data_IF_109043435632
#
_entry.id   IF_109043435632
#
_cell.length_a   1.000
_cell.length_b   1.000
_cell.length_c   1.000
_cell.angle_alpha   90.00
_cell.angle_beta   90.00
_cell.angle_gamma   90.00
#
_symmetry.space_group_name_H-M   'P 1'
#
loop_
_entity.id
_entity.type
_entity.pdbx_description
1 polymer ?
#
# COMPACT_ATOMS: atom_id res chain seq x y z
N UNK A 1 12.39 -7.11 -9.87
CA UNK A 1 12.73 -5.44 -10.31
C UNK A 1 12.28 -4.56 -9.29
N UNK A 2 13.08 -3.51 -8.72
CA UNK A 2 13.15 -2.70 -7.79
C UNK A 2 12.51 -1.51 -8.07
N UNK A 3 11.40 -0.85 -7.53
CA UNK A 3 10.60 0.41 -7.76
C UNK A 3 10.24 0.75 -6.32
N UNK A 4 10.41 2.13 -6.67
CA UNK A 4 10.10 3.47 -5.63
C UNK A 4 8.57 3.60 -5.47
N UNK A 5 8.12 3.68 -3.89
CA UNK A 5 6.61 4.23 -3.98
C UNK A 5 7.26 5.25 -2.94
N UNK A 6 6.09 6.35 -3.48
CA UNK A 6 6.19 7.64 -2.39
C UNK A 6 4.71 8.32 -2.15
N UNK A 7 4.87 8.87 -0.99
CA UNK A 7 3.44 9.19 -1.03
C UNK A 7 3.14 10.58 -2.01
N UNK A 8 2.53 11.60 -1.77
CA UNK A 8 2.03 12.92 -2.89
C UNK A 8 3.17 13.96 -2.44
N UNK A 9 3.86 14.07 -1.40
CA UNK A 9 4.30 14.95 -1.16
C UNK A 9 5.77 14.34 -1.15
N UNK A 10 6.20 13.40 -1.37
CA UNK A 10 7.37 12.78 -1.28
C UNK A 10 8.38 12.51 -0.14
N UNK A 11 7.58 13.31 1.26
CA UNK A 11 8.53 13.12 2.44
C UNK A 11 8.75 11.75 2.97
N UNK A 12 7.52 10.40 2.42
CA UNK A 12 7.59 9.01 2.65
C UNK A 12 7.73 8.32 1.21
N UNK A 13 8.94 7.45 1.69
CA UNK A 13 9.30 6.90 0.19
C UNK A 13 9.76 5.48 0.49
N UNK A 14 9.54 4.64 0.00
CA UNK A 14 9.86 2.83 0.50
C UNK A 14 10.53 2.36 -1.25
N UNK A 15 11.21 1.39 -1.02
CA UNK A 15 11.67 0.86 -2.12
C UNK A 15 10.69 -0.80 -1.95
N UNK A 16 9.89 -1.41 -3.23
CA UNK A 16 9.27 -2.38 -3.38
C UNK A 16 10.05 -3.33 -4.29
N UNK A 17 9.84 -4.58 -4.63
CA UNK A 17 10.42 -5.66 -5.34
C UNK A 17 9.32 -5.95 -5.54
N UNK A 18 9.49 -5.94 -7.51
CA UNK A 18 7.49 -5.73 -7.97
C UNK A 18 8.01 -7.22 -9.21
N UNK A 19 7.75 -8.64 -8.89
CA UNK A 19 8.03 -9.31 -10.45
C UNK A 19 7.92 -8.47 -11.36
N UNK A 20 9.13 -8.89 -12.66
CA UNK A 20 8.59 -8.30 -13.80
C UNK A 20 7.15 -8.30 -14.55
N UNK A 21 6.54 -9.34 -14.45
CA UNK A 21 5.41 -9.63 -14.99
C UNK A 21 3.98 -8.49 -14.08
N UNK A 22 4.70 -7.98 -13.58
CA UNK A 22 3.77 -6.91 -12.21
C UNK A 22 3.31 -7.62 -11.20
N UNK A 23 2.46 -7.11 -10.65
CA UNK A 23 2.06 -7.42 -9.10
C UNK A 23 1.01 -8.46 -9.39
N UNK A 24 0.79 -9.63 -9.02
CA UNK A 24 0.57 -10.40 -9.40
C UNK A 24 -1.18 -10.78 -8.67
N UNK A 25 -1.02 -9.88 -7.52
CA UNK A 25 -2.75 -10.08 -6.83
C UNK A 25 -2.63 -8.59 -6.64
N UNK A 26 -3.54 -7.88 -7.05
CA UNK A 26 -4.41 -6.91 -7.14
C UNK A 26 -5.75 -7.05 -6.48
N UNK A 27 -5.83 -5.89 -5.68
CA UNK A 27 -7.12 -5.84 -5.38
C UNK A 27 -8.07 -4.57 -4.91
N UNK A 28 -9.05 -4.07 -4.50
CA UNK A 28 -9.75 -3.47 -3.86
C UNK A 28 -10.67 -4.13 -2.53
N UNK A 29 -10.54 -3.14 -1.71
CA UNK A 29 -11.52 -3.73 -0.34
C UNK A 29 -12.99 -3.13 -0.26
N UNK A 30 -13.77 -3.82 0.21
CA UNK A 30 -14.91 -2.95 0.25
C UNK A 30 -15.11 -2.63 1.86
N UNK A 31 -14.09 -2.97 2.66
CA UNK A 31 -14.60 -2.57 4.25
C UNK A 31 -14.74 -0.85 4.71
N UNK A 32 -15.35 -0.58 5.21
CA UNK A 32 -15.53 1.17 5.58
C UNK A 32 -14.44 2.22 5.33
N UNK A 33 -13.37 1.53 5.91
CA UNK A 33 -12.17 2.49 5.79
C UNK A 33 -11.54 2.00 3.66
N UNK A 34 -10.88 1.06 3.78
CA UNK A 34 -10.74 0.83 2.08
C UNK A 34 -11.59 1.46 0.99
N UNK A 35 -12.82 0.97 1.57
CA UNK A 35 -14.23 1.99 0.38
C UNK A 35 -13.71 3.50 0.47
N UNK A 36 -13.40 3.97 0.83
CA UNK A 36 -13.47 5.34 1.23
C UNK A 36 -12.17 5.69 0.69
N UNK A 37 -11.31 4.96 0.97
CA UNK A 37 -10.10 5.41 0.45
C UNK A 37 -9.66 5.41 -1.00
N UNK A 38 -11.12 4.03 -1.33
CA UNK A 38 -10.77 3.75 -2.62
C UNK A 38 -9.57 3.70 -4.10
N UNK A 39 -8.50 3.03 -2.67
CA UNK A 39 -7.11 3.10 -3.53
C UNK A 39 -7.30 1.33 -4.13
N UNK A 40 -6.30 1.07 -4.95
CA UNK A 40 -5.61 -0.53 -5.31
C UNK A 40 -4.85 -1.15 -4.92
N UNK A 41 -5.08 -2.22 -4.16
CA UNK A 41 -4.20 -2.74 -3.08
C UNK A 41 -3.19 -4.03 -4.07
N UNK A 42 -1.95 -3.49 -3.84
CA UNK A 42 -1.08 -4.55 -4.57
C UNK A 42 -0.35 -4.92 -2.90
N UNK A 43 -0.37 -7.12 -3.11
CA UNK A 43 -0.02 -7.57 -2.31
C UNK A 43 1.64 -7.72 -2.42
N UNK A 44 2.46 -7.73 -1.51
CA UNK A 44 3.73 -8.04 -1.64
C UNK A 44 3.92 -8.42 0.05
N UNK A 45 5.28 -9.90 -0.44
CA UNK A 45 5.55 -10.37 0.84
C UNK A 45 6.37 -9.69 1.84
N UNK A 46 6.94 -10.15 3.08
CA UNK A 46 7.65 -9.36 3.85
C UNK A 46 9.12 -9.11 3.36
N UNK A 47 9.58 -9.54 2.62
CA UNK A 47 10.71 -9.02 1.98
C UNK A 47 11.23 -7.87 0.75
N UNK A 48 9.83 -7.78 0.37
CA UNK A 48 9.55 -7.52 -0.84
C UNK A 48 8.99 -5.86 -0.96
N UNK A 49 9.14 -5.16 0.45
CA UNK A 49 8.89 -3.45 1.28
C UNK A 49 10.08 -3.19 2.20
N UNK A 50 10.34 -2.13 1.66
CA UNK A 50 11.52 -1.89 2.66
C UNK A 50 11.39 -0.07 2.66
N UNK A 51 10.63 0.08 4.01
CA UNK A 51 10.62 1.95 4.25
C UNK A 51 12.03 2.28 4.14
N UNK A 52 12.11 3.22 3.34
CA UNK A 52 13.50 3.75 2.76
C UNK A 52 13.64 5.45 3.94
N UNK A 53 12.59 6.24 3.54
CA UNK A 53 12.58 7.47 3.83
C UNK A 53 10.81 7.73 5.01
N UNK A 54 11.25 8.99 5.73
CA UNK A 54 9.81 9.41 6.15
C UNK A 54 9.34 8.55 7.50
N UNK A 55 10.03 7.80 7.95
CA UNK A 55 9.41 6.80 8.92
C UNK A 55 9.00 7.73 10.40
N UNK A 56 9.02 8.93 10.50
CA UNK A 56 8.75 9.88 10.91
C UNK A 56 7.52 10.85 10.87
N UNK A 57 7.73 11.07 9.44
CA UNK A 57 6.53 11.52 9.03
C UNK A 57 4.80 10.25 9.18
N UNK A 58 5.12 8.72 9.73
CA UNK A 58 4.08 8.09 9.30
C UNK A 58 3.40 7.60 10.36
N UNK A 59 1.79 7.91 9.83
CA UNK A 59 0.64 7.90 11.36
C UNK A 59 0.26 6.48 11.23
N UNK A 60 -0.16 5.86 12.37
CA UNK A 60 -0.85 4.35 12.01
C UNK A 60 -2.00 4.62 12.53
N UNK A 61 -2.97 4.41 11.52
CA UNK A 61 -4.22 4.09 12.01
C UNK A 61 -4.77 2.82 12.21
N UNK A 62 -5.88 2.42 13.20
CA UNK A 62 -6.16 1.04 13.80
C UNK A 62 -7.62 1.02 14.04
N UNK A 63 -8.24 0.41 14.08
CA UNK A 63 -10.03 0.61 14.17
C UNK A 63 -10.13 -1.12 14.61
N UNK A 64 -11.31 -1.20 14.94
CA UNK A 64 -12.40 -2.34 15.70
C UNK A 64 -11.13 -3.43 17.02
N UNK A 65 -10.57 -4.19 16.03
CA UNK A 65 -9.63 -4.97 17.12
C UNK A 65 -8.30 -4.75 17.12
N UNK A 66 -7.90 -3.18 15.91
CA UNK A 66 -6.79 -2.87 16.15
C UNK A 66 -5.44 -3.88 16.07
N UNK A 67 -5.75 -4.71 15.09
CA UNK A 67 -4.98 -5.68 14.14
C UNK A 67 -4.31 -5.15 12.97
N UNK A 68 -4.96 -5.32 12.27
CA UNK A 68 -4.56 -4.23 10.75
C UNK A 68 -4.16 -2.94 11.38
N UNK A 69 -2.85 -2.94 10.50
CA UNK A 69 -2.10 -1.37 10.70
C UNK A 69 -2.32 -0.84 9.85
N UNK A 70 -2.78 0.30 9.14
CA UNK A 70 -3.04 1.49 8.01
C UNK A 70 -1.60 2.67 8.22
N UNK A 71 -0.91 2.54 7.26
CA UNK A 71 -0.06 3.97 7.59
C UNK A 71 -0.50 4.86 6.38
N UNK A 72 -0.37 5.87 7.42
CA UNK A 72 -0.52 7.28 5.69
C UNK A 72 0.32 8.10 6.65
N UNK A 73 0.97 9.04 5.18
CA UNK A 73 1.88 10.45 5.84
C UNK A 73 0.98 11.14 5.88
N UNK A 74 1.82 12.17 7.33
CA UNK A 74 0.67 12.86 8.17
C UNK A 74 1.01 14.23 7.76
N UNK A 75 1.80 14.33 6.72
CA UNK A 75 1.81 16.02 6.02
C UNK A 75 1.05 16.12 4.52
N UNK A 76 1.04 14.99 3.96
CA UNK A 76 -0.38 14.58 2.65
C UNK A 76 -1.02 13.94 2.59
N UNK A 77 -0.97 13.39 4.44
CA UNK A 77 -2.25 12.66 3.85
C UNK A 77 -2.34 11.08 3.29
N UNK A 78 -1.30 10.71 2.65
CA UNK A 78 -1.78 9.55 0.84
C UNK A 78 -1.09 8.23 2.02
N UNK A 79 -2.31 7.29 1.91
CA UNK A 79 -2.32 6.39 2.90
C UNK A 79 -1.02 5.60 1.52
N UNK A 80 -0.08 5.43 2.39
CA UNK A 80 0.67 4.50 1.36
C UNK A 80 1.17 2.88 1.23
N UNK A 81 0.37 2.03 2.77
CA UNK A 81 0.54 0.87 2.39
C UNK A 81 -0.13 0.21 4.23
N UNK A 82 -0.22 -0.67 3.91
CA UNK A 82 -1.08 -1.07 5.38
C UNK A 82 -0.73 -2.65 5.58
N UNK A 83 -0.68 -3.10 7.41
CA UNK A 83 -0.10 -4.73 7.22
C UNK A 83 -1.56 -5.16 7.53
N UNK A 84 -2.45 -6.05 7.25
CA UNK A 84 -3.49 -6.74 7.24
C UNK A 84 -4.03 -7.73 8.33
N UNK A 85 -4.85 -8.00 8.99
CA UNK A 85 -5.12 -8.18 9.84
C UNK A 85 -4.63 -10.01 9.48
N UNK A 86 -4.92 -10.47 8.35
CA UNK A 86 -5.12 -11.98 8.14
C UNK A 86 -3.70 -12.34 8.73
N UNK A 87 -2.73 -11.56 7.66
CA UNK A 87 -1.30 -12.13 8.23
C UNK A 87 -0.41 -10.59 8.04
N UNK A 88 0.54 -10.23 9.30
CA UNK A 88 0.61 -8.95 9.83
C UNK A 88 2.12 -9.00 9.37
N UNK A 89 2.80 -9.88 8.28
CA UNK A 89 4.36 -9.99 7.88
C UNK A 89 3.54 -9.87 6.61
N UNK A 90 2.57 -9.54 5.66
CA UNK A 90 2.84 -9.19 4.66
C UNK A 90 2.70 -7.52 4.30
N UNK A 91 2.63 -7.24 3.03
CA UNK A 91 2.09 -5.83 2.93
C UNK A 91 1.26 -5.78 1.99
N UNK A 92 0.18 -4.87 1.95
CA UNK A 92 -0.84 -4.34 0.94
C UNK A 92 -0.31 -3.27 0.73
N UNK A 93 -0.08 -2.71 -0.53
CA UNK A 93 0.90 -0.91 -0.99
C UNK A 93 -0.30 -0.06 -1.69
N UNK A 94 -0.49 0.90 -1.47
CA UNK A 94 -1.26 1.76 -2.72
C UNK A 94 -0.64 1.72 -3.72
N UNK A 95 -0.94 1.14 -4.84
CA UNK A 95 -0.39 0.89 -6.43
C UNK A 95 0.10 1.97 -7.09
N UNK A 96 -0.58 3.12 -6.42
CA UNK A 96 -0.97 4.58 -7.43
C UNK A 96 0.54 5.00 -6.96
N UNK A 97 1.27 5.06 -6.05
CA UNK A 97 2.07 5.52 -5.26
C UNK A 97 3.33 5.07 -6.14
N UNK A 98 3.62 3.54 -6.84
CA UNK A 98 4.28 3.14 -7.17
C UNK A 98 5.00 3.99 -8.57
N UNK A 99 6.12 3.97 -8.64
CA UNK A 99 6.46 4.95 -9.91
C UNK A 99 6.77 3.71 -11.31
N UNK A 100 6.04 4.48 -11.96
CA UNK A 100 5.47 3.59 -13.27
C UNK A 100 4.77 3.07 -13.19
N UNK A 101 3.91 2.81 -12.14
CA UNK A 101 2.16 2.27 -12.53
C UNK A 101 0.96 3.72 -12.46
N UNK A 102 0.38 3.27 -13.61
CA UNK A 102 -0.23 3.85 -13.95
C UNK A 102 -1.81 3.41 -13.36
N UNK A 103 -2.66 3.32 -12.29
CA UNK A 103 -3.00 2.90 -11.93
C UNK A 103 -4.81 3.19 -12.53
N UNK A 104 -5.29 3.91 -12.95
CA UNK A 104 -5.76 4.15 -13.65
C UNK A 104 -6.17 3.04 -15.36
N UNK A 105 -5.18 2.43 -15.64
CA UNK A 105 -5.15 1.50 -16.67
C UNK A 105 -4.97 -0.29 -15.81
N UNK A 106 -4.89 -0.28 -14.80
CA UNK A 106 -4.70 -1.67 -14.20
C UNK A 106 -6.46 -2.63 -14.19
N UNK A 107 -5.94 -3.40 -15.02
CA UNK A 107 -7.03 -4.71 -15.08
C UNK A 107 -7.03 -5.76 -14.03
N UNK A 108 -7.96 -6.43 -13.95
CA UNK A 108 -7.86 -7.81 -13.18
C UNK A 108 -7.87 -7.53 -11.95
N UNK A 109 -8.41 -6.45 -11.62
CA UNK A 109 -7.99 -5.82 -10.05
C UNK A 109 -9.62 -6.67 -9.33
N UNK A 110 -9.46 -7.88 -8.65
CA UNK A 110 -10.01 -8.31 -7.85
C UNK A 110 -10.63 -7.73 -6.57
N UNK A 111 -11.83 -8.44 -5.66
CA UNK A 111 -12.55 -7.76 -4.77
C UNK A 111 -12.30 -8.45 -3.77
N UNK A 112 -12.42 -7.73 -2.59
CA UNK A 112 -11.95 -8.51 -1.55
C UNK A 112 -12.98 -8.28 -0.70
N UNK A 113 -14.03 -8.81 -0.17
CA UNK A 113 -15.29 -9.00 0.54
C UNK A 113 -15.26 -9.02 2.27
#
# INVERSE_FOLDING_TARGET
MKKKLTCHCGGVEAEVNIPETGIEKLMRCNCTLCKRKGYIIGVLGENDFTLTKGKELLKLYQYYTNTAKHFFCSVCGIHTHNNPRINPKIFGVNVACIDGIDSFKLENVGLND
#
